data_IF_244181117099
#
_entry.id   IF_244181117099
#
_cell.length_a   1.000
_cell.length_b   1.000
_cell.length_c   1.000
_cell.angle_alpha   90.00
_cell.angle_beta   90.00
_cell.angle_gamma   90.00
#
_symmetry.space_group_name_H-M   'P 1'
#
loop_
_entity.id
_entity.type
_entity.pdbx_description
1 polymer ?
#
# COMPACT_ATOMS: atom_id res chain seq x y z
N UNK A 1 -5.69 -28.86 5.87
CA UNK A 1 -4.18 -28.73 7.01
C UNK A 1 -3.31 -29.72 5.94
N UNK A 2 -1.92 -29.03 5.82
CA UNK A 2 -1.07 -29.64 5.29
C UNK A 2 -0.76 -30.99 6.32
N UNK A 3 0.28 -32.04 5.86
CA UNK A 3 0.99 -33.04 6.04
C UNK A 3 1.66 -32.27 6.73
N UNK A 4 2.59 -33.19 8.00
CA UNK A 4 3.59 -32.96 8.48
C UNK A 4 5.19 -33.37 7.89
N UNK A 5 4.93 -34.34 7.02
CA UNK A 5 5.83 -34.83 5.71
C UNK A 5 6.05 -33.02 4.74
N UNK A 6 4.74 -32.60 4.01
CA UNK A 6 4.88 -31.53 3.54
C UNK A 6 5.40 -30.27 4.72
N UNK A 7 5.35 -30.32 5.17
CA UNK A 7 5.65 -29.29 6.05
C UNK A 7 7.40 -29.13 6.76
N UNK A 8 7.50 -30.26 6.38
CA UNK A 8 9.36 -30.95 6.99
C UNK A 8 9.78 -30.61 5.67
N UNK A 9 9.52 -30.74 4.57
CA UNK A 9 9.53 -30.87 3.16
C UNK A 9 9.84 -29.59 2.78
N UNK A 10 9.19 -28.99 2.99
CA UNK A 10 9.24 -27.22 2.55
C UNK A 10 10.20 -26.57 3.27
N UNK A 11 10.13 -26.87 4.77
CA UNK A 11 11.05 -26.18 5.68
C UNK A 11 12.23 -26.59 5.57
N UNK A 12 12.65 -27.82 5.31
CA UNK A 12 13.80 -28.05 4.77
C UNK A 12 14.78 -27.82 3.64
N UNK A 13 13.78 -27.37 2.34
CA UNK A 13 13.86 -26.69 1.20
C UNK A 13 13.89 -25.45 0.75
N UNK A 14 12.96 -24.66 1.78
CA UNK A 14 13.22 -23.31 2.56
C UNK A 14 14.12 -22.52 2.18
N UNK A 15 15.62 -22.74 2.23
CA UNK A 15 17.11 -21.91 2.34
C UNK A 15 17.50 -22.00 1.43
N UNK A 16 17.08 -23.45 0.51
CA UNK A 16 17.61 -23.50 -0.69
C UNK A 16 17.11 -22.60 -2.31
N UNK A 17 15.50 -22.45 -1.80
CA UNK A 17 14.68 -21.79 -2.53
C UNK A 17 15.02 -19.77 -2.41
N UNK A 18 15.30 -19.69 -1.21
CA UNK A 18 15.72 -18.42 -0.69
C UNK A 18 17.09 -18.26 -1.18
N UNK A 19 17.92 -18.97 -1.63
CA UNK A 19 19.66 -18.53 -1.93
C UNK A 19 19.04 -18.62 -3.68
N UNK A 20 18.19 -19.01 -4.04
CA UNK A 20 18.08 -19.15 -5.59
C UNK A 20 16.89 -18.12 -6.05
N UNK A 21 16.24 -17.09 -4.82
CA UNK A 21 15.08 -16.53 -5.00
C UNK A 21 14.89 -15.75 -6.33
N UNK A 22 15.69 -14.88 -6.54
CA UNK A 22 15.63 -14.20 -7.45
C UNK A 22 15.79 -14.34 -9.15
N UNK A 23 16.51 -15.27 -9.20
CA UNK A 23 16.22 -16.08 -10.42
C UNK A 23 15.34 -16.91 -10.37
N UNK A 24 14.65 -17.93 -9.48
CA UNK A 24 13.12 -18.65 -9.39
C UNK A 24 12.13 -17.04 -9.94
N UNK A 25 11.84 -16.21 -9.22
CA UNK A 25 11.34 -15.57 -9.50
C UNK A 25 11.11 -14.73 -11.14
N UNK A 26 12.39 -14.29 -11.39
CA UNK A 26 12.79 -14.13 -13.12
C UNK A 26 12.24 -15.02 -13.65
N UNK A 27 12.70 -16.36 -13.70
CA UNK A 27 12.30 -17.07 -14.24
C UNK A 27 10.79 -17.12 -14.36
N UNK A 28 9.74 -17.59 -13.26
CA UNK A 28 8.85 -17.45 -13.07
C UNK A 28 7.94 -16.48 -13.68
N UNK A 29 8.15 -15.07 -13.79
CA UNK A 29 7.67 -13.69 -14.65
C UNK A 29 7.90 -13.86 -16.23
N UNK A 30 9.08 -14.14 -16.46
CA UNK A 30 9.28 -14.57 -17.90
C UNK A 30 8.47 -15.85 -18.71
N UNK A 31 8.18 -16.75 -18.01
CA UNK A 31 7.42 -18.22 -18.57
C UNK A 31 5.96 -17.22 -18.15
N UNK A 32 5.47 -16.95 -17.48
CA UNK A 32 4.11 -15.86 -16.98
C UNK A 32 3.74 -15.18 -18.16
N UNK A 33 4.55 -14.33 -18.48
CA UNK A 33 4.16 -13.40 -19.62
C UNK A 33 4.08 -13.65 -20.77
N UNK A 34 5.30 -14.61 -21.07
CA UNK A 34 5.33 -15.36 -22.12
C UNK A 34 3.49 -16.06 -22.55
N UNK A 35 3.40 -16.99 -21.35
CA UNK A 35 2.20 -17.60 -21.76
C UNK A 35 0.72 -16.92 -21.80
N UNK A 36 1.29 -15.85 -20.89
CA UNK A 36 -0.07 -14.95 -20.13
C UNK A 36 -0.20 -13.78 -20.68
N UNK A 37 -0.16 -13.09 -21.53
CA UNK A 37 0.38 -11.70 -21.91
C UNK A 37 -0.62 -10.99 -21.41
N UNK A 38 -1.58 -11.08 -21.32
CA UNK A 38 -2.92 -10.58 -20.62
C UNK A 38 -2.73 -9.74 -19.53
N UNK A 39 -2.25 -10.96 -18.60
CA UNK A 39 -1.93 -10.68 -17.32
C UNK A 39 -1.07 -9.27 -17.12
N UNK A 40 -0.41 -8.64 -18.11
CA UNK A 40 0.02 -7.23 -17.95
C UNK A 40 -0.75 -6.07 -17.83
N UNK A 41 -2.01 -6.55 -18.10
CA UNK A 41 -3.04 -5.83 -17.42
C UNK A 41 -3.24 -5.22 -16.09
N UNK A 42 -2.65 -6.58 -15.51
CA UNK A 42 -2.83 -6.60 -13.95
C UNK A 42 -1.64 -6.08 -13.10
N UNK A 43 -0.39 -6.32 -13.67
CA UNK A 43 1.07 -6.48 -13.37
C UNK A 43 1.77 -4.93 -13.76
N UNK A 44 2.24 -4.01 -12.64
CA UNK A 44 2.70 -2.62 -12.80
C UNK A 44 4.17 -3.38 -13.37
N UNK A 45 4.33 -3.32 -14.88
CA UNK A 45 5.98 -3.37 -15.67
C UNK A 45 6.68 -2.38 -15.10
N UNK A 46 6.55 -1.53 -14.52
CA UNK A 46 8.24 -0.75 -14.43
C UNK A 46 8.73 -1.54 -12.71
N UNK A 47 7.41 -1.93 -12.25
CA UNK A 47 7.68 -3.12 -11.02
C UNK A 47 8.35 -4.05 -11.63
N UNK A 48 8.47 -4.83 -12.19
CA UNK A 48 9.11 -6.11 -13.12
C UNK A 48 10.36 -5.74 -13.26
N UNK A 49 10.40 -4.73 -14.42
CA UNK A 49 12.05 -4.41 -14.59
C UNK A 49 13.10 -3.99 -13.90
N UNK A 50 12.33 -3.17 -12.42
CA UNK A 50 13.51 -2.93 -11.32
C UNK A 50 13.79 -3.83 -10.89
N UNK A 51 12.97 -5.19 -10.25
CA UNK A 51 13.05 -6.43 -9.77
C UNK A 51 12.97 -5.92 -8.25
N UNK A 52 12.20 -5.24 -8.77
CA UNK A 52 11.44 -4.79 -6.59
C UNK A 52 10.20 -6.14 -6.50
N UNK A 53 9.62 -6.50 -7.74
CA UNK A 53 8.71 -7.25 -7.68
C UNK A 53 9.14 -8.58 -7.69
N UNK A 54 10.36 -8.92 -7.98
CA UNK A 54 10.20 -10.00 -8.17
C UNK A 54 11.34 -10.60 -6.92
N UNK A 55 11.83 -9.75 -5.99
CA UNK A 55 12.18 -9.59 -4.86
C UNK A 55 10.95 -9.87 -3.28
N UNK A 56 10.30 -9.34 -4.12
CA UNK A 56 9.29 -8.87 -3.21
C UNK A 56 8.50 -10.35 -3.12
N UNK A 57 7.93 -11.20 -3.98
CA UNK A 57 7.73 -12.39 -4.09
C UNK A 57 8.50 -13.02 -3.53
N UNK A 58 10.18 -13.31 -4.02
CA UNK A 58 10.79 -14.20 -3.42
C UNK A 58 10.69 -14.09 -1.61
N UNK A 59 10.54 -12.83 -0.96
CA UNK A 59 10.46 -12.62 0.07
C UNK A 59 9.41 -13.28 0.92
N UNK A 60 8.33 -13.06 0.41
CA UNK A 60 7.04 -13.40 0.76
C UNK A 60 6.86 -15.33 1.10
N UNK A 61 7.14 -16.13 -0.63
CA UNK A 61 7.83 -17.12 -0.69
C UNK A 61 8.43 -17.62 0.44
N UNK A 62 9.66 -17.28 1.20
CA UNK A 62 10.73 -17.45 2.06
C UNK A 62 9.81 -17.59 3.32
N UNK A 63 9.03 -16.17 3.78
CA UNK A 63 8.51 -15.39 5.00
C UNK A 63 7.14 -16.75 5.28
N UNK A 64 6.50 -17.28 4.09
CA UNK A 64 5.46 -18.65 3.84
C UNK A 64 6.27 -20.13 4.34
N UNK A 65 7.31 -20.11 3.79
CA UNK A 65 7.55 -21.42 3.96
C UNK A 65 8.53 -21.31 5.46
N UNK A 66 8.63 -20.27 5.81
CA UNK A 66 9.54 -20.11 7.67
C UNK A 66 8.26 -20.35 8.43
N UNK A 67 7.09 -19.66 8.23
CA UNK A 67 6.29 -20.06 9.35
C UNK A 67 5.08 -21.00 8.92
N UNK A 68 5.22 -22.09 7.77
CA UNK A 68 4.44 -22.75 7.41
C UNK A 68 3.73 -23.85 8.25
N UNK A 69 3.89 -24.09 9.43
CA UNK A 69 3.42 -24.73 10.84
C UNK A 69 2.85 -23.49 11.59
N UNK A 70 2.65 -22.38 11.56
CA UNK A 70 2.48 -21.43 12.21
C UNK A 70 1.66 -20.02 11.19
N UNK A 71 0.75 -20.30 10.21
CA UNK A 71 0.20 -19.23 9.65
C UNK A 71 0.09 -18.22 10.38
N UNK A 72 -0.77 -18.21 11.15
CA UNK A 72 -1.32 -17.00 12.38
C UNK A 72 -0.05 -15.78 12.14
N UNK A 73 1.09 -16.14 12.59
CA UNK A 73 2.45 -15.14 12.37
C UNK A 73 2.16 -14.52 11.32
N UNK A 74 1.51 -14.93 9.92
CA UNK A 74 1.59 -14.63 8.66
C UNK A 74 -0.03 -13.49 8.54
N UNK A 75 -0.54 -14.02 9.45
CA UNK A 75 -2.43 -12.97 9.13
C UNK A 75 -2.10 -11.63 9.10
N UNK A 76 -1.36 -10.68 9.65
CA UNK A 76 -0.99 -9.05 8.91
C UNK A 76 -0.91 -9.00 7.18
N UNK A 77 0.49 -10.19 6.95
CA UNK A 77 0.60 -10.31 5.68
C UNK A 77 -0.33 -10.51 4.46
N UNK A 78 -1.01 -11.75 5.05
CA UNK A 78 -2.08 -12.55 4.43
C UNK A 78 -3.23 -11.35 4.08
N UNK A 79 -3.66 -10.77 4.77
CA UNK A 79 -4.36 -9.59 5.12
C UNK A 79 -4.29 -8.48 4.04
N UNK A 80 -2.84 -8.06 4.38
CA UNK A 80 -2.83 -7.06 3.40
C UNK A 80 -2.10 -7.43 1.61
N UNK A 81 -2.09 -8.29 1.39
CA UNK A 81 -1.59 -9.18 -0.10
C UNK A 81 -3.33 -9.14 -0.36
N UNK A 82 -4.21 -9.80 0.60
CA UNK A 82 -5.32 -10.08 0.08
C UNK A 82 -6.59 -8.85 -0.16
N UNK A 83 -6.13 -7.72 0.16
CA UNK A 83 -6.45 -6.46 0.11
C UNK A 83 -5.83 -5.40 -1.18
N UNK A 84 -5.16 -6.22 -1.28
CA UNK A 84 -4.30 -5.46 -2.25
C UNK A 84 -4.17 -6.09 -4.10
N UNK A 85 -4.98 -7.54 -3.50
CA UNK A 85 -5.79 -8.23 -4.75
C UNK A 85 -6.62 -8.35 -5.17
N UNK A 86 -7.08 -7.98 -4.43
CA UNK A 86 -8.94 -7.84 -4.63
C UNK A 86 -8.95 -6.00 -4.92
N UNK A 87 -7.93 -5.46 -4.84
CA UNK A 87 -8.02 -3.74 -5.52
C UNK A 87 -7.22 -4.03 -6.56
N UNK A 88 -6.83 -5.00 -7.13
CA UNK A 88 -5.88 -4.81 -8.69
C UNK A 88 -7.27 -5.98 -10.04
N UNK A 89 -8.27 -6.83 -8.83
CA UNK A 89 -9.11 -7.71 -9.53
C UNK A 89 -8.15 -8.52 -9.99
N UNK A 90 -7.70 -9.53 -8.70
CA UNK A 90 -7.12 -10.93 -8.91
C UNK A 90 -8.32 -11.99 -8.75
N UNK A 91 -8.39 -12.44 -9.24
CA UNK A 91 -9.67 -13.59 -9.24
C UNK A 91 -9.10 -15.44 -9.10
N UNK A 92 -9.96 -15.97 -8.72
CA UNK A 92 -9.70 -17.55 -8.34
C UNK A 92 -8.91 -18.18 -9.51
N UNK A 93 -9.51 -17.76 -10.72
CA UNK A 93 -8.59 -18.50 -11.85
C UNK A 93 -6.88 -18.09 -12.36
N UNK A 94 -6.58 -17.17 -11.08
CA UNK A 94 -5.05 -16.88 -11.49
C UNK A 94 -4.30 -17.74 -10.90
N UNK A 95 -4.74 -18.17 -10.02
CA UNK A 95 -4.12 -18.55 -8.92
C UNK A 95 -3.36 -19.92 -9.36
N UNK A 96 -4.37 -20.92 -10.43
CA UNK A 96 -3.51 -22.08 -10.56
C UNK A 96 -2.59 -21.81 -11.78
N UNK A 97 -2.89 -20.80 -12.72
CA UNK A 97 -2.33 -20.44 -13.49
C UNK A 97 -0.63 -19.70 -12.64
N UNK A 98 -0.65 -19.36 -11.97
CA UNK A 98 1.06 -18.59 -10.78
C UNK A 98 1.25 -19.95 -10.62
N UNK A 99 0.53 -20.49 -9.96
CA UNK A 99 1.40 -21.84 -9.53
C UNK A 99 1.79 -22.53 -10.19
N UNK A 100 1.43 -23.17 -11.56
CA UNK A 100 2.06 -23.75 -12.36
C UNK A 100 3.54 -23.42 -12.84
N UNK A 101 3.15 -22.14 -13.26
CA UNK A 101 4.41 -21.43 -13.63
C UNK A 101 5.43 -20.96 -12.62
N UNK A 102 5.23 -20.70 -11.39
CA UNK A 102 6.28 -20.80 -10.45
C UNK A 102 6.56 -22.27 -10.08
N UNK A 103 5.92 -23.21 -9.84
CA UNK A 103 6.44 -24.63 -9.31
C UNK A 103 7.68 -24.85 -10.50
N UNK A 104 7.07 -25.09 -11.85
CA UNK A 104 7.82 -25.04 -13.09
C UNK A 104 9.45 -23.74 -13.16
N UNK A 105 8.96 -23.12 -12.61
CA UNK A 105 10.58 -22.04 -12.12
C UNK A 105 11.74 -22.63 -11.49
N UNK A 106 10.92 -23.10 -10.43
CA UNK A 106 11.51 -23.53 -9.70
C UNK A 106 11.71 -25.16 -9.42
N UNK A 107 11.50 -26.07 -10.99
CA UNK A 107 12.14 -26.90 -11.03
C UNK A 107 13.20 -27.03 -12.09
N UNK A 108 13.30 -25.70 -12.91
CA UNK A 108 13.99 -25.43 -13.63
C UNK A 108 15.57 -24.88 -13.30
N UNK A 109 15.39 -24.09 -12.25
CA UNK A 109 16.47 -23.23 -11.59
C UNK A 109 17.14 -23.94 -10.58
N UNK A 110 16.47 -25.10 -9.87
CA UNK A 110 17.02 -26.26 -9.14
C UNK A 110 17.59 -27.48 -9.90
N UNK A 111 17.42 -27.60 -11.15
CA UNK A 111 17.84 -28.44 -12.16
C UNK A 111 16.68 -29.56 -11.25
N UNK A 112 15.44 -29.91 -10.71
CA UNK A 112 14.81 -30.99 -10.43
C UNK A 112 13.51 -31.44 -11.16
N UNK A 113 13.16 -32.72 -11.19
CA UNK A 113 12.33 -34.22 -11.87
C UNK A 113 11.33 -33.42 -11.33
N UNK A 114 9.97 -33.46 -12.72
CA UNK A 114 8.50 -32.86 -11.87
C UNK A 114 8.23 -33.79 -11.02
N UNK A 115 8.70 -34.90 -10.58
CA UNK A 115 8.18 -36.28 -9.59
C UNK A 115 8.94 -36.37 -8.28
N UNK A 116 9.96 -35.10 -8.34
CA UNK A 116 10.83 -34.61 -7.21
C UNK A 116 10.08 -34.66 -5.92
N UNK A 117 9.97 -35.13 -4.31
CA UNK A 117 9.81 -34.34 -3.30
C UNK A 117 9.03 -33.48 -2.86
N UNK A 118 10.12 -32.66 -3.39
CA UNK A 118 9.90 -31.13 -2.82
C UNK A 118 8.63 -30.59 -3.63
N UNK A 119 8.93 -30.39 -5.19
CA UNK A 119 7.90 -30.24 -5.79
C UNK A 119 6.56 -30.47 -5.56
N UNK A 120 6.53 -31.84 -5.42
CA UNK A 120 4.76 -32.31 -4.88
C UNK A 120 4.51 -31.22 -3.57
N UNK A 121 5.42 -31.47 -2.41
CA UNK A 121 5.43 -30.53 -1.05
C UNK A 121 5.19 -29.05 -1.03
N UNK A 122 5.91 -28.48 -2.06
CA UNK A 122 5.47 -26.98 -2.79
C UNK A 122 4.48 -26.97 -3.35
N UNK A 123 4.12 -27.65 -4.17
CA UNK A 123 2.85 -27.81 -4.66
C UNK A 123 1.34 -28.05 -4.17
N UNK A 124 1.46 -28.88 -2.80
CA UNK A 124 0.54 -29.20 -1.63
C UNK A 124 0.21 -27.77 -0.98
N UNK A 125 1.37 -27.29 -0.43
CA UNK A 125 1.90 -25.70 0.43
C UNK A 125 0.84 -24.89 -0.62
N UNK A 126 1.48 -24.49 -1.86
CA UNK A 126 0.92 -23.07 -2.63
C UNK A 126 -0.89 -23.39 -2.56
N UNK A 127 -1.22 -24.50 -2.71
CA UNK A 127 -2.51 -24.93 -2.92
C UNK A 127 -3.49 -24.77 -1.76
N UNK A 128 -2.44 -25.00 -0.47
CA UNK A 128 -3.14 -24.69 0.65
C UNK A 128 -3.79 -22.84 1.20
N UNK A 129 -2.06 -22.56 0.48
CA UNK A 129 -2.19 -20.48 0.92
C UNK A 129 -3.39 -20.53 -0.08
N UNK A 130 -3.32 -20.65 -1.80
CA UNK A 130 -3.82 -20.17 -2.79
C UNK A 130 -5.49 -19.97 -2.27
N UNK A 131 -5.73 -21.81 -1.38
CA UNK A 131 -7.47 -21.66 -1.13
C UNK A 131 -7.68 -20.74 -0.22
N UNK A 132 -6.97 -20.03 0.79
CA UNK A 132 -6.96 -19.37 2.31
C UNK A 132 -7.07 -17.86 1.01
N UNK A 133 -6.23 -17.50 0.10
CA UNK A 133 -6.44 -16.24 -0.45
C UNK A 133 -7.57 -16.45 -1.32
N UNK A 134 -8.08 -17.38 -1.74
CA UNK A 134 -9.17 -17.28 -2.50
C UNK A 134 -10.51 -16.93 -1.81
N UNK A 135 -10.41 -17.99 -0.60
CA UNK A 135 -11.82 -18.02 0.39
C UNK A 135 -11.74 -16.29 0.86
N UNK A 136 -10.81 -15.42 1.29
CA UNK A 136 -10.73 -14.22 2.05
C UNK A 136 -10.79 -13.16 1.16
N UNK A 137 -10.69 -12.85 -0.34
CA UNK A 137 -10.49 -12.64 -1.30
C UNK A 137 -12.40 -12.32 -1.96
N UNK A 138 -13.07 -13.59 -1.67
CA UNK A 138 -14.54 -13.82 -1.90
C UNK A 138 -15.15 -13.31 -0.97
N UNK A 139 -14.82 -13.23 0.36
CA UNK A 139 -15.31 -12.59 1.44
C UNK A 139 -15.25 -11.33 1.84
N UNK A 140 -13.94 -10.28 1.35
CA UNK A 140 -13.84 -9.37 0.76
C UNK A 140 -14.84 -8.85 -0.14
N UNK A 141 -15.20 -9.57 -1.08
CA UNK A 141 -15.99 -8.97 -2.27
C UNK A 141 -17.19 -8.78 -1.77
N UNK A 142 -17.65 -9.89 -1.19
CA UNK A 142 -19.07 -10.10 -0.67
C UNK A 142 -19.86 -8.67 0.55
N UNK A 143 -18.45 -8.47 1.24
CA UNK A 143 -18.45 -7.40 2.22
C UNK A 143 -18.50 -6.07 1.14
N UNK A 144 -17.91 -5.89 0.23
CA UNK A 144 -17.84 -4.31 -0.77
C UNK A 144 -19.44 -4.84 -1.20
N UNK A 145 -19.51 -5.47 -1.94
CA UNK A 145 -21.24 -5.83 -2.57
C UNK A 145 -22.31 -5.50 -1.66
N UNK A 146 -22.50 -6.24 -0.47
CA UNK A 146 -23.47 -5.92 0.82
C UNK A 146 -23.50 -4.53 0.95
N UNK A 147 -21.89 -3.92 1.54
CA UNK A 147 -21.83 -2.76 2.14
C UNK A 147 -21.90 -1.31 1.31
N UNK A 148 -21.61 -1.21 -0.22
CA UNK A 148 -21.33 -0.98 -0.79
C UNK A 148 -21.97 -0.29 -2.20
N UNK A 149 -22.60 -1.25 -2.25
CA UNK A 149 -23.02 -1.76 -3.75
C UNK A 149 -22.01 -2.27 -4.54
N UNK A 150 -20.76 -2.47 -4.64
CA UNK A 150 -20.11 -2.23 -5.57
C UNK A 150 -18.50 -3.27 -5.44
N UNK A 151 -18.53 -3.91 -6.44
CA UNK A 151 -17.07 -4.83 -6.36
C UNK A 151 -16.67 -4.68 -7.94
N UNK A 152 -15.64 -4.85 -7.57
CA UNK A 152 -14.27 -4.65 -9.20
C UNK A 152 -14.28 -3.33 -9.48
N UNK A 153 -13.92 -3.24 -10.84
CA UNK A 153 -13.99 -1.74 -11.34
C UNK A 153 -14.52 -1.17 -11.53
N UNK A 154 -15.52 -0.15 -11.17
CA UNK A 154 -16.65 1.29 -11.36
C UNK A 154 -15.89 2.22 -12.35
N UNK A 155 -16.88 2.82 -13.00
CA UNK A 155 -16.66 4.08 -13.91
C UNK A 155 -17.14 5.44 -12.47
N UNK A 156 -16.02 5.51 -12.39
CA UNK A 156 -16.25 7.25 -11.79
C UNK A 156 -15.69 8.47 -12.53
N UNK A 157 -16.22 9.79 -12.34
CA UNK A 157 -16.26 10.87 -13.10
C UNK A 157 -15.62 12.09 -12.05
N UNK A 158 -14.48 12.14 -13.04
CA UNK A 158 -13.69 13.53 -12.34
C UNK A 158 -14.72 14.82 -11.96
N UNK A 159 -15.11 15.04 -10.78
CA UNK A 159 -16.05 16.09 -10.55
C UNK A 159 -14.87 17.65 -10.43
N UNK A 160 -13.72 17.84 -10.14
CA UNK A 160 -13.12 18.71 -9.46
C UNK A 160 -12.03 18.03 -9.38
N UNK A 161 -10.60 19.38 -9.83
CA UNK A 161 -9.63 18.97 -9.77
C UNK A 161 -8.10 20.12 -9.13
N UNK A 162 -7.30 20.14 -8.70
CA UNK A 162 -6.83 21.26 -8.14
C UNK A 162 -5.46 21.01 -8.09
N UNK A 163 -4.58 21.79 -8.42
CA UNK A 163 -3.20 21.45 -8.58
C UNK A 163 -2.57 22.00 -7.33
N UNK A 164 -2.07 21.04 -6.21
CA UNK A 164 -1.48 21.36 -4.83
C UNK A 164 -0.25 22.02 -5.29
N UNK A 165 0.66 21.48 -5.88
CA UNK A 165 2.31 21.69 -6.04
C UNK A 165 2.32 21.60 -7.45
N UNK A 166 3.54 22.23 -8.04
CA UNK A 166 4.09 22.44 -9.00
C UNK A 166 4.01 20.41 -9.68
N UNK A 167 4.22 19.54 -8.73
CA UNK A 167 4.32 17.93 -8.96
C UNK A 167 2.89 17.41 -8.43
N UNK A 168 1.79 18.09 -7.85
CA UNK A 168 0.89 16.80 -7.22
C UNK A 168 -0.20 17.46 -7.49
N UNK A 169 -1.17 16.72 -8.06
CA UNK A 169 -2.87 17.50 -8.42
C UNK A 169 -3.58 16.55 -7.78
N UNK A 170 -4.64 17.12 -7.26
CA UNK A 170 -5.42 16.39 -6.47
C UNK A 170 -7.19 16.36 -7.48
N UNK A 171 -8.03 15.15 -7.33
CA UNK A 171 -8.86 14.70 -8.30
C UNK A 171 -9.92 13.99 -7.68
N UNK A 172 -11.22 14.68 -7.50
CA UNK A 172 -12.59 14.21 -6.97
C UNK A 172 -13.31 12.84 -7.75
N UNK A 173 -13.87 12.42 -7.46
CA UNK A 173 -14.13 11.09 -8.27
C UNK A 173 -15.52 11.07 -7.63
N UNK A 174 -16.51 10.64 -8.12
CA UNK A 174 -17.83 10.22 -8.18
C UNK A 174 -18.23 9.54 -8.90
N UNK A 175 -18.80 8.60 -8.15
CA UNK A 175 -19.58 7.26 -9.45
C UNK A 175 -20.47 7.79 -9.97
N UNK A 176 -20.65 7.07 -11.56
CA UNK A 176 -21.38 7.43 -12.46
C UNK A 176 -22.69 6.66 -11.82
N UNK A 177 -22.58 5.06 -11.70
CA UNK A 177 -23.63 4.64 -10.74
C UNK A 177 -23.87 4.91 -9.28
N UNK A 178 -25.19 5.93 -9.24
CA UNK A 178 -26.00 6.52 -8.18
C UNK A 178 -26.31 5.58 -7.42
N UNK A 179 -26.32 4.18 -7.25
CA UNK A 179 -26.43 3.13 -6.39
C UNK A 179 -25.36 2.20 -5.49
N UNK A 180 -23.98 3.01 -6.13
CA UNK A 180 -22.62 2.93 -5.36
C UNK A 180 -23.09 3.98 -4.25
N UNK A 181 -22.52 3.34 -3.44
CA UNK A 181 -21.99 3.53 -1.16
C UNK A 181 -21.04 4.13 -1.76
N UNK A 182 -20.49 5.41 -1.13
CA UNK A 182 -18.91 5.51 -0.76
C UNK A 182 -18.89 5.57 0.70
N UNK A 183 -18.45 4.39 1.02
CA UNK A 183 -17.97 4.39 2.52
C UNK A 183 -16.00 3.54 2.32
N UNK A 184 -15.50 4.58 3.51
CA UNK A 184 -14.00 3.75 3.43
C UNK A 184 -13.37 4.64 4.75
N UNK A 185 -12.49 3.91 5.75
CA UNK A 185 -12.17 4.58 6.94
C UNK A 185 -10.47 4.91 6.25
N UNK A 186 -10.43 6.37 7.18
CA UNK A 186 -8.87 7.12 6.55
C UNK A 186 -7.85 6.28 6.91
N UNK A 187 -6.93 6.41 5.40
CA UNK A 187 -5.70 5.71 5.45
C UNK A 187 -6.27 4.23 4.34
N UNK A 188 -7.39 4.05 4.06
CA UNK A 188 -6.95 2.85 3.34
C UNK A 188 -7.25 3.87 1.54
N UNK A 189 -7.07 3.39 0.01
CA UNK A 189 -6.84 3.35 -1.26
C UNK A 189 -7.72 2.94 -2.39
N UNK A 190 -7.69 3.32 -2.94
CA UNK A 190 -8.50 3.07 -4.17
C UNK A 190 -7.18 2.48 -5.18
N UNK A 191 -7.35 1.68 -6.14
CA UNK A 191 -6.93 1.09 -7.26
C UNK A 191 -7.72 1.78 -8.52
N UNK A 192 -6.76 2.75 -9.46
CA UNK A 192 -7.47 3.59 -10.83
C UNK A 192 -6.37 2.73 -11.86
N UNK A 193 -7.51 1.78 -12.68
CA UNK A 193 -7.39 1.27 -14.05
C UNK A 193 -7.43 2.83 -15.20
N UNK A 194 -6.27 2.56 -15.80
CA UNK A 194 -5.88 3.42 -16.93
C UNK A 194 -5.80 2.70 -18.08
N UNK A 195 -7.27 2.30 -19.23
CA UNK A 195 -7.00 1.46 -20.27
C UNK A 195 -5.47 2.47 -21.07
N UNK A 196 -4.77 0.96 -21.80
CA UNK A 196 -3.92 0.79 -22.95
C UNK A 196 -3.07 2.13 -23.01
N UNK A 197 -2.54 2.36 -22.23
CA UNK A 197 -1.54 3.72 -21.62
C UNK A 197 0.00 2.89 -21.61
N UNK A 198 0.02 1.55 -21.67
CA UNK A 198 1.52 0.98 -21.94
C UNK A 198 1.17 -0.28 -22.97
N UNK A 199 1.66 -0.28 -23.97
CA UNK A 199 1.72 -0.37 -25.37
C UNK A 199 0.55 -1.36 -25.21
N UNK A 200 -0.55 -1.14 -25.29
CA UNK A 200 -2.19 -1.68 -25.23
C UNK A 200 -2.42 -2.39 -24.15
N UNK A 201 -1.93 -2.27 -23.28
CA UNK A 201 -1.94 -2.72 -22.01
C UNK A 201 -2.57 -1.52 -20.96
N UNK A 202 -4.17 -1.89 -20.06
CA UNK A 202 -4.06 -1.89 -19.14
C UNK A 202 -3.19 -1.36 -18.36
N UNK A 203 -2.94 -0.12 -16.99
CA UNK A 203 -2.02 0.36 -16.10
C UNK A 203 -2.81 0.51 -14.73
N UNK A 204 -2.50 -0.54 -13.54
CA UNK A 204 -3.23 -0.07 -12.51
C UNK A 204 -2.71 0.69 -11.88
N UNK A 205 -2.64 1.77 -10.85
CA UNK A 205 -2.34 2.23 -9.55
C UNK A 205 -2.89 2.50 -8.38
N UNK A 206 -2.62 2.71 -6.98
CA UNK A 206 -2.96 2.69 -5.67
C UNK A 206 -2.93 4.01 -5.77
N UNK A 207 -4.29 4.43 -5.38
CA UNK A 207 -3.96 6.02 -4.07
C UNK A 207 -5.00 5.83 -3.08
N UNK A 208 -4.05 6.32 -2.45
CA UNK A 208 -4.54 6.73 -0.86
C UNK A 208 -5.85 7.53 -1.28
N UNK A 209 -7.09 7.42 -0.50
CA UNK A 209 -7.81 8.57 -0.58
C UNK A 209 -7.39 9.68 0.86
N UNK A 210 -7.60 10.92 -0.13
CA UNK A 210 -6.73 11.67 1.00
C UNK A 210 -7.83 12.52 1.44
N UNK A 211 -9.15 12.60 1.08
CA UNK A 211 -10.40 13.53 1.97
C UNK A 211 -11.19 12.53 3.04
N UNK A 212 -11.44 12.77 3.76
CA UNK A 212 -12.27 12.71 5.28
C UNK A 212 -13.27 13.69 5.36
N UNK A 213 -14.43 13.42 5.09
CA UNK A 213 -15.74 14.42 5.92
C UNK A 213 -16.98 13.22 5.70
N UNK A 214 -17.92 13.20 7.07
CA UNK A 214 -18.88 12.52 7.46
C UNK A 214 -19.56 11.92 6.52
N UNK A 215 -19.88 12.81 4.92
CA UNK A 215 -20.83 12.58 4.23
C UNK A 215 -20.15 11.74 2.67
N UNK A 216 -19.05 11.51 3.26
CA UNK A 216 -18.67 10.79 1.67
C UNK A 216 -19.11 11.03 0.47
N UNK A 217 -19.46 11.96 0.11
CA UNK A 217 -19.79 11.84 -1.40
C UNK A 217 -18.82 11.77 -2.59
N UNK A 218 -17.76 11.79 -2.51
CA UNK A 218 -16.28 11.75 -3.36
C UNK A 218 -15.78 11.07 -2.60
N UNK A 219 -14.22 10.38 -3.38
CA UNK A 219 -13.38 10.15 -3.18
C UNK A 219 -12.31 11.02 -3.87
N UNK A 220 -11.36 11.65 -3.57
CA UNK A 220 -10.50 12.65 -3.32
C UNK A 220 -8.93 11.88 -3.54
N UNK A 221 -8.20 11.99 -4.71
CA UNK A 221 -7.28 10.88 -4.85
C UNK A 221 -6.10 12.32 -4.93
N UNK A 222 -4.63 11.70 -4.71
CA UNK A 222 -3.59 13.32 -4.94
C UNK A 222 -2.61 12.21 -5.17
N UNK A 223 -2.36 12.55 -6.90
CA UNK A 223 -1.33 11.89 -7.88
C UNK A 223 -0.12 12.87 -7.88
N UNK A 224 1.04 12.49 -7.84
CA UNK A 224 2.19 13.17 -7.90
C UNK A 224 2.84 12.75 -9.22
N UNK A 225 3.08 13.61 -10.12
CA UNK A 225 3.63 13.02 -11.23
C UNK A 225 5.10 12.56 -11.53
N UNK A 226 5.44 11.20 -12.01
CA UNK A 226 6.98 11.20 -12.01
C UNK A 226 6.86 10.98 -13.33
N UNK A 227 8.38 11.97 -13.67
CA UNK A 227 8.82 12.36 -15.04
C UNK A 227 9.16 10.89 -15.79
N UNK A 228 9.67 10.03 -15.34
CA UNK A 228 9.27 8.86 -15.90
C UNK A 228 8.25 7.73 -16.43
N UNK A 229 7.15 8.28 -15.55
CA UNK A 229 6.32 7.31 -15.64
C UNK A 229 5.08 7.72 -16.78
N UNK A 230 4.12 6.69 -17.12
CA UNK A 230 3.49 7.25 -18.16
C UNK A 230 1.87 7.14 -17.39
N UNK A 231 2.12 6.26 -16.23
CA UNK A 231 0.60 6.44 -15.74
C UNK A 231 -0.20 7.89 -15.23
N UNK A 232 0.47 8.32 -14.28
CA UNK A 232 0.98 10.15 -13.47
C UNK A 232 0.45 10.95 -14.13
N UNK A 233 1.79 11.53 -15.23
CA UNK A 233 1.12 11.83 -16.31
C UNK A 233 -0.08 12.14 -16.83
N UNK A 234 -0.25 11.21 -17.52
CA UNK A 234 -1.41 11.03 -17.90
C UNK A 234 -2.74 11.37 -17.64
N UNK A 235 -2.88 10.90 -15.74
CA UNK A 235 -3.88 11.38 -14.82
C UNK A 235 -3.56 12.91 -14.60
N UNK A 236 -2.78 13.64 -15.07
CA UNK A 236 -2.57 14.93 -14.68
C UNK A 236 -3.03 15.74 -16.07
N UNK A 237 -3.19 15.49 -16.92
CA UNK A 237 -3.83 15.47 -18.24
C UNK A 237 -5.31 15.42 -18.43
N UNK A 238 -5.81 14.50 -17.55
CA UNK A 238 -7.48 14.05 -17.36
C UNK A 238 -8.23 15.56 -17.30
N UNK A 239 -9.20 16.02 -17.75
CA UNK A 239 -9.87 17.54 -17.08
C UNK A 239 -11.63 16.67 -16.37
N UNK A 240 -12.04 17.82 -15.84
CA UNK A 240 -13.03 17.45 -15.38
C UNK A 240 -14.03 17.34 -15.87
N UNK A 241 -15.12 16.18 -15.47
CA UNK A 241 -16.12 15.27 -16.56
C UNK A 241 -15.02 14.22 -17.30
N UNK A 242 -14.30 14.03 -17.53
CA UNK A 242 -13.75 12.45 -17.69
C UNK A 242 -14.07 11.37 -16.67
N UNK A 243 -13.95 10.26 -17.01
CA UNK A 243 -13.89 9.27 -16.91
C UNK A 243 -12.90 8.18 -16.77
N UNK A 244 -12.77 7.85 -15.16
CA UNK A 244 -11.77 6.66 -15.03
C UNK A 244 -12.54 5.67 -14.53
N UNK A 245 -11.26 4.62 -14.18
CA UNK A 245 -11.98 3.15 -12.88
C UNK A 245 -11.38 3.22 -12.14
N UNK A 246 -12.30 2.53 -10.90
CA UNK A 246 -11.79 2.87 -9.77
C UNK A 246 -12.06 1.70 -9.23
N UNK A 247 -11.40 0.95 -7.74
CA UNK A 247 -11.72 0.03 -7.34
C UNK A 247 -12.40 0.39 -5.96
N UNK A 248 -13.07 -0.46 -5.51
CA UNK A 248 -13.34 -0.18 -3.73
C UNK A 248 -12.45 0.04 -2.81
N UNK A 249 -12.75 0.93 -1.99
CA UNK A 249 -11.76 1.27 -1.03
C UNK A 249 -10.88 -0.38 -0.18
N UNK A 250 -9.88 -0.18 -0.64
CA UNK A 250 -8.84 -1.52 -0.04
C UNK A 250 -7.75 -0.75 0.76
N UNK A 251 -7.31 -1.63 2.33
CA UNK A 251 -6.00 -1.66 2.57
C UNK A 251 -6.34 -1.40 4.42
N UNK A 252 -5.09 -1.51 5.19
CA UNK A 252 -5.51 -1.93 6.67
C UNK A 252 -4.19 -0.83 6.98
N UNK A 253 -4.26 0.06 6.65
CA UNK A 253 -3.57 0.69 7.26
C UNK A 253 -4.74 1.72 8.01
N UNK A 254 -4.84 1.84 9.21
CA UNK A 254 -6.24 2.98 9.48
C UNK A 254 -6.17 3.49 11.07
N UNK A 255 -6.57 4.35 11.37
CA UNK A 255 -6.24 4.17 12.76
C UNK A 255 -6.44 3.77 13.82
N UNK A 256 -6.08 3.17 15.18
CA UNK A 256 -5.69 2.33 16.10
C UNK A 256 -6.85 3.38 16.62
N UNK A 257 -7.95 3.41 16.93
CA UNK A 257 -8.78 3.87 18.13
C UNK A 257 -9.14 3.89 19.38
N UNK A 258 -7.47 3.07 19.55
CA UNK A 258 -8.05 2.89 21.13
C UNK A 258 -6.30 2.93 21.73
N UNK A 259 -5.63 4.27 20.90
CA UNK A 259 -4.39 4.73 21.26
C UNK A 259 -4.92 5.95 22.12
N UNK A 260 -4.13 6.32 23.47
CA UNK A 260 -3.90 6.92 23.76
C UNK A 260 -3.77 8.48 23.60
N UNK A 261 -2.76 8.80 22.18
CA UNK A 261 -2.45 10.07 21.58
C UNK A 261 -2.21 9.40 20.07
N UNK A 262 -2.36 10.15 19.34
CA UNK A 262 -1.66 10.44 17.54
C UNK A 262 -0.61 11.29 17.30
N UNK A 263 0.47 10.63 16.37
CA UNK A 263 1.24 11.24 16.16
C UNK A 263 1.14 11.23 14.83
N UNK A 264 1.38 11.93 13.46
CA UNK A 264 1.61 12.35 12.48
C UNK A 264 2.62 12.29 11.44
N UNK A 265 3.91 11.65 10.74
CA UNK A 265 4.42 12.17 10.52
C UNK A 265 4.57 12.06 8.78
N UNK A 266 4.60 12.91 8.49
CA UNK A 266 4.14 12.79 6.85
C UNK A 266 5.77 13.47 6.25
N UNK A 267 6.00 12.50 4.77
CA UNK A 267 7.03 13.67 3.88
C UNK A 267 6.33 13.30 2.14
N UNK A 268 6.49 14.48 1.32
CA UNK A 268 5.84 14.50 0.41
C UNK A 268 4.20 14.16 0.30
N UNK A 269 4.08 13.11 -0.69
CA UNK A 269 2.80 12.85 -1.15
C UNK A 269 2.51 11.68 0.03
N UNK A 270 3.26 11.02 0.75
CA UNK A 270 2.59 10.43 2.02
C UNK A 270 1.78 10.92 3.52
N UNK A 271 1.26 12.47 3.15
CA UNK A 271 0.87 13.16 3.50
C UNK A 271 -0.72 12.49 3.45
N UNK A 272 -1.21 12.17 2.05
CA UNK A 272 -2.58 11.90 1.67
C UNK A 272 -3.31 10.72 2.59
N UNK A 273 -2.53 9.41 3.05
CA UNK A 273 -3.81 9.11 4.42
C UNK A 273 -3.67 9.44 5.68
N UNK A 274 -2.72 10.22 6.34
CA UNK A 274 -2.23 10.73 7.14
C UNK A 274 -3.27 12.03 8.04
N UNK A 275 -3.49 12.82 6.68
CA UNK A 275 -4.33 13.70 6.80
C UNK A 275 -5.60 13.67 7.22
N UNK A 276 -6.00 12.31 5.79
CA UNK A 276 -7.66 12.04 6.21
C UNK A 276 -7.37 11.24 7.57
N UNK A 277 -6.80 10.86 7.84
CA UNK A 277 -6.51 10.22 9.06
C UNK A 277 -6.87 11.50 10.51
N UNK A 278 -5.97 12.18 10.45
CA UNK A 278 -6.14 13.33 11.57
C UNK A 278 -7.50 13.72 11.54
N UNK A 279 -8.57 14.36 10.00
CA UNK A 279 -10.00 14.54 10.08
C UNK A 279 -10.63 13.42 11.07
N UNK A 280 -10.54 12.27 10.44
CA UNK A 280 -11.22 11.08 10.96
C UNK A 280 -11.23 11.46 12.42
N UNK A 281 -10.05 11.37 13.24
CA UNK A 281 -9.70 11.35 14.42
C UNK A 281 -10.98 12.58 15.59
N UNK A 282 -10.82 13.53 14.53
CA UNK A 282 -11.12 14.90 14.97
C UNK A 282 -12.74 14.52 14.90
N UNK A 283 -13.28 14.31 13.47
CA UNK A 283 -14.42 14.51 12.93
C UNK A 283 -15.72 13.26 13.82
N UNK A 284 -14.79 11.99 13.72
CA UNK A 284 -15.77 10.67 13.75
C UNK A 284 -15.21 10.54 15.13
N UNK A 285 -14.53 10.46 15.96
CA UNK A 285 -13.81 9.24 17.08
C UNK A 285 -13.90 10.97 17.95
N UNK A 286 -14.17 12.23 17.63
CA UNK A 286 -14.16 13.42 18.84
C UNK A 286 -12.45 13.05 19.70
N UNK A 287 -11.21 13.09 18.89
CA UNK A 287 -10.35 12.69 19.77
C UNK A 287 -9.37 13.91 19.96
N UNK A 288 -9.48 14.50 21.33
CA UNK A 288 -9.22 15.75 21.61
C UNK A 288 -7.94 16.31 21.38
N UNK A 289 -7.92 18.06 20.87
CA UNK A 289 -6.18 18.49 20.32
C UNK A 289 -5.15 17.85 20.86
N UNK A 290 -5.13 18.09 22.16
CA UNK A 290 -4.00 17.95 23.09
C UNK A 290 -3.59 16.33 23.09
N UNK A 291 -4.45 15.68 22.34
CA UNK A 291 -3.96 14.00 22.11
C UNK A 291 -3.19 13.79 20.39
N UNK A 292 -3.39 14.90 19.75
CA UNK A 292 -3.17 15.06 18.60
C UNK A 292 -1.78 16.00 18.11
N UNK A 293 -0.96 15.36 17.31
CA UNK A 293 0.17 15.77 17.07
C UNK A 293 0.29 15.80 15.26
N UNK A 294 0.69 16.48 14.65
CA UNK A 294 0.69 16.48 12.92
C UNK A 294 2.17 16.81 12.43
N UNK A 295 2.95 16.27 12.36
CA UNK A 295 4.67 16.88 11.38
C UNK A 295 4.40 16.49 10.25
N UNK A 296 4.43 17.64 9.37
CA UNK A 296 4.35 17.42 7.93
C UNK A 296 6.19 18.01 7.13
N UNK A 297 6.93 17.19 6.44
CA UNK A 297 8.19 17.56 6.07
C UNK A 297 7.88 17.22 4.74
N UNK A 298 8.45 18.68 3.84
CA UNK A 298 9.01 19.23 2.62
C UNK A 298 9.97 19.79 2.02
N UNK A 299 10.30 19.42 1.07
CA UNK A 299 11.47 19.99 0.57
C UNK A 299 11.63 21.15 0.46
N UNK A 300 10.29 22.33 0.70
CA UNK A 300 10.23 23.74 0.96
C UNK A 300 8.66 24.21 0.57
N UNK A 301 7.72 25.37 1.10
CA UNK A 301 6.86 25.69 1.25
C UNK A 301 5.71 25.19 -0.30
N UNK A 302 6.56 25.53 -1.38
CA UNK A 302 6.09 25.78 -2.83
C UNK A 302 5.74 24.33 -3.03
N UNK A 303 6.42 23.23 -1.93
CA UNK A 303 6.11 21.97 -2.84
C UNK A 303 5.48 20.99 -1.42
N UNK A 304 4.78 21.79 -0.31
CA UNK A 304 3.78 21.41 0.51
C UNK A 304 2.28 21.31 0.27
N UNK A 305 2.41 20.16 0.29
CA UNK A 305 1.01 19.43 -0.15
C UNK A 305 -0.17 19.94 0.94
N UNK A 306 -1.37 20.17 0.34
CA UNK A 306 -1.96 20.55 1.22
C UNK A 306 -2.29 21.74 2.11
N UNK A 307 -1.46 22.65 2.15
CA UNK A 307 -1.02 23.60 2.55
C UNK A 307 -1.76 24.47 3.67
N UNK A 308 -2.44 25.10 3.01
CA UNK A 308 -3.26 25.75 3.71
C UNK A 308 -4.68 25.46 4.43
N UNK A 309 -5.44 24.02 3.65
CA UNK A 309 -6.23 22.88 4.48
C UNK A 309 -5.40 22.67 5.91
N UNK A 310 -4.67 22.07 5.84
CA UNK A 310 -3.72 21.68 6.58
C UNK A 310 -3.57 22.69 8.00
N UNK A 311 -3.14 24.00 8.06
CA UNK A 311 -2.70 25.03 8.73
C UNK A 311 -4.41 25.08 9.01
N UNK A 312 -5.35 25.51 8.59
CA UNK A 312 -6.50 26.04 8.85
C UNK A 312 -7.31 24.88 9.19
N UNK A 313 -7.18 23.54 9.50
CA UNK A 313 -7.78 22.48 10.17
C UNK A 313 -7.03 22.18 11.38
N UNK A 314 -5.60 22.58 11.70
CA UNK A 314 -4.65 22.27 13.02
C UNK A 314 -5.47 23.58 13.41
N UNK A 315 -5.73 24.52 13.14
CA UNK A 315 -6.05 25.51 14.22
C UNK A 315 -7.08 25.95 14.64
N UNK A 316 -8.16 25.66 13.39
CA UNK A 316 -9.72 25.70 13.93
C UNK A 316 -9.69 24.62 15.02
N UNK A 317 -9.07 23.46 15.25
CA UNK A 317 -9.37 22.72 15.91
C UNK A 317 -7.80 22.55 16.95
N UNK A 318 -6.98 23.62 17.61
CA UNK A 318 -6.29 23.25 18.16
C UNK A 318 -5.20 22.73 18.03
N UNK A 319 -4.92 21.86 16.98
CA UNK A 319 -4.01 20.43 17.19
C UNK A 319 -2.58 21.45 16.64
N UNK A 320 -1.69 20.62 17.39
CA UNK A 320 -0.19 21.22 17.50
C UNK A 320 0.35 20.41 15.92
N UNK A 321 0.64 21.55 15.16
CA UNK A 321 1.51 21.35 13.97
C UNK A 321 2.95 21.70 13.88
N UNK A 322 3.74 21.09 13.19
CA UNK A 322 4.81 21.17 12.89
C UNK A 322 5.33 21.40 11.81
N UNK A 323 6.22 22.11 10.97
CA UNK A 323 6.71 22.11 9.66
C UNK A 323 7.69 21.80 9.55
N UNK A 324 8.27 21.15 8.65
CA UNK A 324 10.19 20.81 8.25
C UNK A 324 9.96 21.24 6.97
N UNK A 325 11.13 22.01 6.30
CA UNK A 325 11.66 22.21 5.48
C UNK A 325 12.80 21.71 4.65
N UNK A 326 13.44 21.29 4.17
CA UNK A 326 14.45 21.14 3.64
C UNK A 326 15.58 22.26 3.45
N UNK A 327 14.64 23.10 2.30
CA UNK A 327 15.61 24.33 1.95
C UNK A 327 14.65 25.63 2.89
N UNK A 328 13.88 25.51 3.01
CA UNK A 328 13.19 26.56 3.70
C UNK A 328 13.34 26.89 5.13
N UNK A 329 13.67 28.64 5.94
CA UNK A 329 13.56 28.62 7.18
C UNK A 329 12.38 29.15 7.59
N UNK A 330 11.34 29.09 7.19
CA UNK A 330 9.75 29.92 7.48
C UNK A 330 9.56 28.30 8.80
N UNK A 331 9.88 27.36 8.70
CA UNK A 331 8.91 26.24 9.55
C UNK A 331 9.61 26.51 11.00
N UNK A 332 9.04 25.61 11.43
CA UNK A 332 9.38 25.16 12.97
C UNK A 332 11.11 24.63 12.77
N UNK A 333 11.69 23.89 11.83
CA UNK A 333 12.80 23.55 11.64
C UNK A 333 13.09 23.59 9.96
N UNK A 334 14.45 23.76 9.73
CA UNK A 334 15.27 23.64 8.71
C UNK A 334 16.27 22.52 8.42
N UNK A 335 15.87 21.43 7.40
CA UNK A 335 16.73 20.32 7.51
C UNK A 335 16.02 19.15 7.46
N UNK A 336 16.10 18.11 7.90
CA UNK A 336 15.70 16.49 7.94
C UNK A 336 15.05 16.31 9.71
N UNK A 337 13.89 15.69 9.17
CA UNK A 337 13.86 15.42 11.07
C UNK A 337 14.61 14.73 11.84
N UNK A 338 14.57 14.33 12.73
CA UNK A 338 16.08 13.72 13.24
C UNK A 338 15.21 13.39 15.13
N UNK A 339 16.12 12.64 15.65
CA UNK A 339 15.72 11.99 17.43
C UNK A 339 15.23 13.14 17.74
N UNK A 340 15.91 13.85 18.22
CA UNK A 340 15.79 15.17 19.15
C UNK A 340 15.13 16.12 18.73
N UNK A 341 14.36 16.59 17.74
CA UNK A 341 12.85 17.27 16.86
C UNK A 341 11.65 16.20 17.76
N UNK A 342 12.10 14.94 17.71
CA UNK A 342 10.76 14.08 18.06
C UNK A 342 10.41 14.22 19.24
N UNK A 343 11.55 13.53 20.23
CA UNK A 343 12.00 13.54 21.27
C UNK A 343 10.89 15.14 22.32
N UNK A 344 11.18 16.04 21.64
CA UNK A 344 10.45 17.60 22.13
C UNK A 344 9.05 18.08 21.13
N UNK A 345 8.84 17.02 20.32
CA UNK A 345 6.97 17.13 19.69
C UNK A 345 6.66 16.37 19.93
N UNK A 346 6.74 15.02 20.01
CA UNK A 346 5.46 13.97 20.38
C UNK A 346 5.93 13.71 21.40
N UNK A 347 4.59 12.90 22.06
CA UNK A 347 3.99 12.46 23.15
C UNK A 347 4.71 10.86 23.08
N UNK A 348 6.12 10.29 23.67
CA UNK A 348 6.89 9.34 23.53
C UNK A 348 6.14 8.26 24.23
N UNK A 349 5.22 8.35 25.08
CA UNK A 349 5.06 7.28 25.59
C UNK A 349 3.70 6.99 25.28
N UNK A 350 2.80 7.69 25.09
CA UNK A 350 1.57 7.45 24.89
C UNK A 350 1.17 7.53 23.12
N UNK A 351 1.97 7.87 22.34
CA UNK A 351 1.55 8.12 21.17
C UNK A 351 0.98 7.08 20.40
N UNK A 352 0.58 6.10 19.26
CA UNK A 352 0.75 5.84 18.41
C UNK A 352 1.38 6.75 17.34
N UNK A 353 2.58 6.49 16.74
CA UNK A 353 3.20 6.98 15.29
C UNK A 353 2.75 6.82 14.02
N UNK A 354 2.13 7.60 13.34
CA UNK A 354 1.57 7.27 11.91
C UNK A 354 2.36 7.94 11.18
N UNK A 355 3.38 6.99 9.84
CA UNK A 355 4.10 7.95 9.02
C UNK A 355 3.86 7.12 7.79
N UNK A 356 4.51 8.04 6.64
CA UNK A 356 4.24 7.74 5.57
C UNK A 356 5.00 8.96 4.65
N UNK A 357 5.96 8.37 3.42
CA UNK A 357 6.46 8.96 2.51
C UNK A 357 7.46 8.01 1.95
N UNK A 358 8.43 9.19 1.02
CA UNK A 358 9.80 8.24 0.60
C UNK A 358 10.32 7.17 1.41
N UNK A 359 11.43 6.08 0.89
CA UNK A 359 11.65 5.16 1.41
C UNK A 359 12.57 5.52 2.50
N UNK A 360 13.73 6.62 2.06
CA UNK A 360 14.55 7.29 2.52
C UNK A 360 14.43 7.86 4.07
N UNK A 361 13.26 8.58 3.83
CA UNK A 361 12.76 9.48 4.90
C UNK A 361 11.80 8.54 5.70
N UNK A 362 11.42 7.26 5.62
CA UNK A 362 10.87 6.38 6.34
C UNK A 362 11.84 5.25 6.88
N UNK A 363 13.09 5.14 6.11
CA UNK A 363 13.92 4.16 7.22
C UNK A 363 14.31 5.04 8.02
N UNK A 364 14.79 6.62 8.11
CA UNK A 364 15.50 7.15 9.12
C UNK A 364 14.45 7.58 10.13
N UNK A 365 13.53 7.72 9.74
CA UNK A 365 12.38 7.87 10.90
C UNK A 365 11.98 6.75 11.65
N UNK A 366 12.23 5.41 11.08
CA UNK A 366 12.36 4.14 11.85
C UNK A 366 13.37 3.80 12.81
N UNK A 367 14.79 4.35 12.25
CA UNK A 367 15.41 4.46 13.27
C UNK A 367 15.43 5.74 14.52
N UNK A 368 15.20 6.66 14.24
CA UNK A 368 14.75 7.69 15.07
C UNK A 368 13.89 7.22 16.45
N UNK A 369 12.50 6.45 15.72
CA UNK A 369 11.73 5.89 16.90
C UNK A 369 12.01 4.25 17.39
N UNK A 370 12.60 4.00 16.94
CA UNK A 370 13.80 2.50 17.25
C UNK A 370 14.79 3.66 18.69
N UNK A 371 15.53 4.70 18.68
CA UNK A 371 16.45 5.11 19.25
C UNK A 371 15.36 5.80 20.41
N UNK A 372 13.93 6.07 20.45
CA UNK A 372 13.02 6.91 21.23
C UNK A 372 12.40 5.67 22.06
N UNK A 373 12.97 4.74 21.70
CA UNK A 373 12.34 3.75 22.40
C UNK A 373 10.77 3.27 22.22
N UNK A 374 9.90 3.90 21.09
CA UNK A 374 8.56 3.28 20.81
C UNK A 374 8.84 2.03 19.78
N UNK A 375 7.71 1.20 20.83
CA UNK A 375 7.37 -0.20 20.20
C UNK A 375 6.73 -0.09 18.83
N UNK A 376 6.92 -1.48 18.20
CA UNK A 376 6.62 -1.72 16.93
C UNK A 376 5.48 -1.47 17.00
N UNK A 377 4.71 -2.09 18.03
CA UNK A 377 3.01 -1.99 18.10
C UNK A 377 2.21 -0.57 17.83
N UNK A 378 3.25 0.22 18.01
CA UNK A 378 3.03 1.61 18.39
C UNK A 378 3.08 2.75 17.08
N UNK A 379 3.99 1.72 15.96
CA UNK A 379 4.63 2.13 15.28
C UNK A 379 3.63 1.95 13.72
N UNK A 380 2.94 2.69 12.94
CA UNK A 380 2.04 2.36 11.88
C UNK A 380 2.46 2.86 10.71
N UNK A 381 2.45 2.42 9.44
CA UNK A 381 3.26 2.71 8.61
C UNK A 381 2.74 2.00 6.84
N UNK A 382 2.83 2.81 5.82
CA UNK A 382 2.51 2.60 4.32
C UNK A 382 3.96 2.69 3.86
N UNK A 383 4.15 2.03 3.18
CA UNK A 383 5.10 1.83 2.14
C UNK A 383 4.20 2.19 0.26
N UNK A 384 4.36 3.27 -0.06
CA UNK A 384 4.38 3.74 -1.36
C UNK A 384 4.88 2.22 -2.72
N UNK A 385 4.51 1.17 -3.17
CA UNK A 385 5.50 0.50 -3.69
C UNK A 385 5.14 -1.11 -3.60
N UNK A 386 5.99 -2.15 -3.84
CA UNK A 386 6.62 -3.20 -3.28
C UNK A 386 6.66 -3.24 -2.11
N UNK A 387 6.55 -3.95 -1.21
CA UNK A 387 6.58 -4.07 0.56
C UNK A 387 8.24 -4.86 0.46
N UNK A 388 9.27 -3.63 0.82
CA UNK A 388 10.35 -3.97 1.41
C UNK A 388 10.49 -3.89 2.40
N UNK A 389 11.41 -4.73 4.08
CA UNK A 389 11.49 -4.07 4.34
C UNK A 389 12.63 -2.63 4.67
N UNK A 390 12.05 -2.20 5.54
CA UNK A 390 12.26 -0.61 5.81
C UNK A 390 14.03 -0.77 6.55
N UNK A 391 14.02 -2.13 7.08
CA UNK A 391 15.43 -2.44 7.82
C UNK A 391 16.51 -2.68 5.84
N UNK A 392 17.30 -1.66 6.48
CA UNK A 392 18.30 -2.13 5.14
C UNK A 392 18.90 -3.97 5.86
N UNK A 393 19.63 -4.26 5.03
CA UNK A 393 20.10 -5.33 5.45
C UNK A 393 21.78 -5.39 5.37
#
# INVERSE_FOLDING_TARGET
>A
MLSQSTITTVKSTAPLIAQHGQNITRNFYDRLFEAHPELFNIFNRPNQQTGQQQNALADAVFAYASHIDNIEALESAIERITHKHNSIGIDADHYPIVGKHLLEAVQEVLNLPSNHEAITAWAEAYNFLASAFIATEQSLDKQNIESLNWSGFQTFKITKSHKETPEVMSFWLEPENKEITIDYQAGQYVSVRIPSVDNGYDQIRQYSISNYDNEKKDIRISVKTESHGRVSPFIHMLETGKAIEVSPPQGVFTLNEKAEAHTFISAGVGITPLFAMLKEAVEKHNITSNKLCFIQCSRSQTFQIYQQELIDFCEQHNITLKQVYELDNHGDHQGFINTELLKNWIDINNSDVYYCGPKPFMAELNTCLAELNIVEDRQHYEVFGPTTSLKEK
#
